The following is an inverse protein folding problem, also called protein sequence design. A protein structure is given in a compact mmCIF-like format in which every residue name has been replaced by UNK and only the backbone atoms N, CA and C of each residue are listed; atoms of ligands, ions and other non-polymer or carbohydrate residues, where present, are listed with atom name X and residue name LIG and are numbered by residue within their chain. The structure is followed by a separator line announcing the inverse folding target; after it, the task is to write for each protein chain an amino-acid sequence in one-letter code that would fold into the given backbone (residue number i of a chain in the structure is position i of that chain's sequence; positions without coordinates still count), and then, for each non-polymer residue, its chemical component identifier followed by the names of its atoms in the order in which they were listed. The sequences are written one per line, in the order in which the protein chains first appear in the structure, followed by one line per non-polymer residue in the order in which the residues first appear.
data_IF_060188080329
#
_entry.id   IF_060188080329
#
_cell.length_a   1.000
_cell.length_b   1.000
_cell.length_c   1.000
_cell.angle_alpha   90.00
_cell.angle_beta   90.00
_cell.angle_gamma   90.00
#
_symmetry.space_group_name_H-M   'P 1'
#
loop_
_entity.id
_entity.type
_entity.pdbx_description
1 polymer ?
#
# COMPACT_ATOMS: atom_id res chain seq x y z
N UNK A 1 3.19 7.45 8.73
CA UNK A 1 5.10 7.70 8.16
C UNK A 1 5.49 8.14 9.32
N UNK A 2 5.18 8.82 10.62
CA UNK A 2 5.99 9.99 11.46
C UNK A 2 6.89 8.73 12.11
N UNK A 3 6.55 7.33 12.45
CA UNK A 3 7.29 6.29 13.11
C UNK A 3 8.06 5.58 12.24
N UNK A 4 8.30 5.58 10.92
CA UNK A 4 8.86 5.74 9.90
C UNK A 4 8.95 4.24 8.98
N UNK A 5 7.91 3.80 9.57
CA UNK A 5 7.58 2.39 8.81
C UNK A 5 7.16 2.88 7.07
N UNK A 6 7.60 2.07 6.28
CA UNK A 6 6.74 2.16 5.20
C UNK A 6 5.96 1.46 4.97
N UNK A 7 4.85 2.15 3.81
CA UNK A 7 3.59 1.71 4.01
C UNK A 7 2.65 1.59 2.41
N UNK A 8 2.66 0.56 2.31
CA UNK A 8 1.79 -0.17 0.96
C UNK A 8 0.28 0.07 0.87
N UNK A 9 -0.45 0.00 0.10
CA UNK A 9 -1.69 0.74 -0.04
C UNK A 9 -2.35 -0.34 -1.72
N UNK A 10 -3.44 -0.85 -1.20
CA UNK A 10 -4.07 -1.85 -2.82
C UNK A 10 -4.37 -0.37 -3.79
N UNK A 11 -4.52 -0.75 -4.90
CA UNK A 11 -5.11 0.17 -6.17
C UNK A 11 -6.63 -0.29 -5.67
N UNK A 12 -7.12 0.46 -6.68
CA UNK A 12 -8.51 0.62 -6.88
C UNK A 12 -8.95 -0.50 -7.82
N UNK A 13 -8.53 -0.75 -9.18
CA UNK A 13 -8.31 -1.73 -10.17
C UNK A 13 -8.62 -3.22 -9.64
N UNK A 14 -7.89 -3.51 -8.40
CA UNK A 14 -7.61 -4.61 -7.73
C UNK A 14 -8.78 -5.32 -6.65
N UNK A 15 -8.99 -4.11 -5.94
CA UNK A 15 -9.56 -4.10 -5.06
C UNK A 15 -11.36 -4.17 -5.28
N UNK A 16 -11.63 -5.03 -4.36
CA UNK A 16 -13.43 -5.70 -4.13
C UNK A 16 -14.33 -4.48 -3.77
N UNK A 17 -14.00 -4.01 -2.70
CA UNK A 17 -14.17 -2.66 -1.97
C UNK A 17 -12.87 -1.71 -1.87
N UNK A 18 -13.21 -0.37 -2.83
CA UNK A 18 -11.84 0.76 -2.86
C UNK A 18 -12.29 1.62 -1.50
N UNK A 19 -12.57 1.07 -0.47
CA UNK A 19 -12.95 1.99 0.74
C UNK A 19 -11.98 2.18 1.32
N UNK A 20 -11.19 1.18 2.90
CA UNK A 20 -10.01 1.49 3.44
C UNK A 20 -8.39 2.01 2.85
N UNK A 21 -7.86 1.14 1.59
CA UNK A 21 -6.81 1.61 1.26
C UNK A 21 -7.40 3.00 0.24
N UNK A 22 -8.11 3.69 0.07
CA UNK A 22 -8.53 4.78 -0.30
C UNK A 22 -9.18 5.88 0.65
N UNK A 23 -9.28 5.96 1.45
CA UNK A 23 -8.62 6.88 2.65
C UNK A 23 -7.36 7.32 2.87
N UNK A 24 -6.93 5.27 3.19
CA UNK A 24 -5.52 5.49 3.65
C UNK A 24 -4.15 6.48 2.10
N UNK A 25 -4.91 6.33 0.97
CA UNK A 25 -4.09 7.27 -0.13
C UNK A 25 -4.60 8.74 0.44
N UNK A 26 -5.91 9.18 0.18
CA UNK A 26 -6.37 10.52 0.51
C UNK A 26 -5.89 10.96 1.76
N UNK A 27 -5.29 10.56 2.71
CA UNK A 27 -4.87 11.56 3.85
C UNK A 27 -3.33 11.44 3.47
N UNK A 28 -2.20 10.68 2.62
CA UNK A 28 -1.25 10.83 2.63
C UNK A 28 -0.31 9.42 3.46
N UNK A 29 -1.13 8.28 3.66
CA UNK A 29 -0.33 7.74 4.41
C UNK A 29 -0.10 6.78 4.11
N UNK A 30 -0.49 6.28 2.56
CA UNK A 30 0.35 5.31 1.90
C UNK A 30 1.37 5.58 1.00
N UNK A 31 2.62 5.12 0.71
CA UNK A 31 3.59 6.04 0.05
C UNK A 31 3.28 4.88 -1.45
N UNK A 32 3.80 3.68 -1.89
CA UNK A 32 2.95 2.98 -2.72
C UNK A 32 1.93 2.48 -2.92
N UNK A 33 0.87 2.59 -3.94
CA UNK A 33 -0.67 2.04 -4.46
C UNK A 33 -0.31 1.16 -5.08
N UNK A 34 -0.55 -0.47 -5.52
CA UNK A 34 0.03 -1.31 -6.18
C UNK A 34 -1.60 -2.07 -6.41
N UNK A 35 -1.17 -3.20 -7.28
CA UNK A 35 -2.12 -4.10 -7.43
C UNK A 35 -1.97 -5.37 -6.43
N UNK A 36 -2.66 -6.11 -5.94
CA UNK A 36 -2.78 -6.65 -5.50
C UNK A 36 -1.74 -7.99 -5.44
N UNK A 37 -1.46 -8.30 -6.87
CA UNK A 37 -0.70 -9.56 -7.21
C UNK A 37 0.45 -8.88 -6.78
N UNK A 38 1.22 -7.53 -6.31
CA UNK A 38 2.36 -6.95 -6.84
C UNK A 38 2.83 -6.57 -5.09
N UNK A 39 1.89 -6.39 -4.06
CA UNK A 39 1.90 -5.96 -2.68
C UNK A 39 2.99 -6.98 -2.17
N UNK A 40 2.60 -8.66 -2.12
CA UNK A 40 3.60 -9.40 -1.03
C UNK A 40 5.25 -9.48 -2.20
N UNK A 41 5.44 -9.44 -2.98
CA UNK A 41 6.75 -8.89 -3.46
C UNK A 41 7.31 -7.62 -3.19
N UNK A 42 6.38 -6.78 -3.19
CA UNK A 42 6.98 -5.45 -2.36
C UNK A 42 7.35 -5.25 -0.95
N UNK A 43 6.39 -6.08 0.05
CA UNK A 43 6.59 -6.40 1.17
C UNK A 43 8.12 -6.94 1.13
N UNK A 44 8.29 -8.24 0.49
CA UNK A 44 9.58 -8.87 0.35
C UNK A 44 10.79 -7.75 0.14
N UNK A 45 10.52 -7.33 -0.86
CA UNK A 45 11.69 -5.93 -1.47
C UNK A 45 11.81 -5.01 -0.46
N UNK A 46 10.81 -4.17 0.48
CA UNK A 46 10.93 -3.55 1.78
C UNK A 46 11.70 -4.15 2.75
N UNK A 47 11.70 -5.38 2.79
CA UNK A 47 12.40 -6.09 4.24
C UNK A 47 13.65 -6.87 3.70
N UNK A 48 13.82 -6.53 2.42
CA UNK A 48 15.55 -6.89 2.04
C UNK A 48 16.49 -6.14 2.30
N UNK A 49 17.57 -6.70 3.27
CA UNK A 49 18.76 -5.61 4.03
C UNK A 49 19.77 -5.21 2.31
#
# INVERSE_FOLDING_TARGET
RQAGARTVGQNEASCVVYGMPRVANEIGAVEDVLSIDRIAGKVLDLCSL
#
